data_IF_328866552831
#
_entry.id   IF_328866552831
#
_cell.length_a   1.000
_cell.length_b   1.000
_cell.length_c   1.000
_cell.angle_alpha   90.00
_cell.angle_beta   90.00
_cell.angle_gamma   90.00
#
_symmetry.space_group_name_H-M   'P 1'
#
loop_
_entity.id
_entity.type
_entity.pdbx_description
1 polymer ?
#
# COMPACT_ATOMS: atom_id res chain seq x y z
N UNK A 1 -11.05 3.40 6.31
CA UNK A 1 -10.18 4.28 5.65
C UNK A 1 -9.06 3.47 6.48
N UNK A 2 -7.61 2.69 6.38
CA UNK A 2 -6.47 2.73 7.02
C UNK A 2 -5.82 3.42 7.24
N UNK A 3 -4.97 3.45 8.99
CA UNK A 3 -4.54 4.59 9.53
C UNK A 3 -3.24 4.16 9.12
N UNK A 4 -2.32 5.07 8.91
CA UNK A 4 -1.22 4.27 8.10
C UNK A 4 -0.37 4.42 9.79
N UNK A 5 0.08 5.11 10.77
CA UNK A 5 0.37 5.17 11.76
C UNK A 5 0.13 3.25 12.73
N UNK A 6 -1.26 3.38 12.86
CA UNK A 6 -1.66 1.64 13.19
C UNK A 6 -0.85 0.71 12.24
N UNK A 7 -1.06 0.81 11.31
CA UNK A 7 -0.12 0.12 10.49
C UNK A 7 1.12 -0.10 10.54
N UNK A 8 2.27 1.23 10.91
CA UNK A 8 3.53 0.83 10.89
C UNK A 8 3.80 0.34 12.14
N UNK A 9 3.06 0.83 13.18
CA UNK A 9 3.19 -0.26 14.68
C UNK A 9 2.85 -1.29 14.52
N UNK A 10 1.64 -1.92 13.90
CA UNK A 10 1.27 -3.24 14.43
C UNK A 10 2.61 -4.20 13.36
N UNK A 11 2.52 -4.02 12.28
CA UNK A 11 3.80 -4.54 11.31
C UNK A 11 5.04 -4.22 11.70
N UNK A 12 5.31 -3.16 12.53
CA UNK A 12 6.59 -2.74 13.26
C UNK A 12 7.56 -2.38 11.44
N UNK A 13 7.42 -1.58 10.84
CA UNK A 13 7.60 -1.22 9.98
C UNK A 13 7.76 0.51 9.50
N UNK A 14 8.29 0.51 8.71
CA UNK A 14 8.20 2.74 8.19
C UNK A 14 7.14 2.47 7.75
N UNK A 15 6.34 3.47 6.77
CA UNK A 15 5.07 3.71 6.09
C UNK A 15 4.93 4.66 5.13
N UNK A 16 5.57 4.63 3.94
CA UNK A 16 5.41 5.38 3.48
C UNK A 16 4.45 6.06 2.36
N UNK A 17 3.68 7.10 2.72
CA UNK A 17 2.28 7.24 2.54
C UNK A 17 2.40 8.26 1.51
N UNK A 18 1.74 8.06 0.53
CA UNK A 18 2.03 8.90 -1.13
C UNK A 18 0.07 9.01 -1.53
N UNK A 19 0.00 9.81 -0.68
CA UNK A 19 -1.71 10.30 -1.57
C UNK A 19 -1.68 11.00 -2.84
N UNK A 20 -2.66 10.91 -3.57
CA UNK A 20 -2.74 11.60 -5.47
C UNK A 20 -2.53 13.21 -4.90
N UNK A 21 -1.93 13.54 -6.03
CA UNK A 21 -1.37 15.02 -5.93
C UNK A 21 -2.55 15.96 -6.14
N UNK A 22 -3.53 15.64 -6.44
CA UNK A 22 -4.94 16.43 -6.31
C UNK A 22 -5.49 16.47 -4.97
N UNK A 23 -5.46 15.48 -3.89
CA UNK A 23 -5.65 15.23 -2.57
C UNK A 23 -4.95 16.27 -1.19
N UNK A 24 -5.59 17.33 -0.55
CA UNK A 24 -4.73 18.05 0.12
C UNK A 24 -4.29 17.22 1.44
N UNK A 25 -4.60 15.44 1.25
CA UNK A 25 -4.27 15.11 2.09
C UNK A 25 -2.62 15.01 2.77
N UNK A 26 -2.34 14.19 3.80
CA UNK A 26 -1.19 14.57 4.68
C UNK A 26 -1.37 13.23 5.50
N UNK A 27 0.47 12.51 5.79
CA UNK A 27 -0.13 11.40 6.71
C UNK A 27 0.82 12.17 7.72
N UNK A 28 0.38 11.61 9.37
CA UNK A 28 1.31 11.87 10.33
C UNK A 28 1.13 10.96 11.16
N UNK A 29 2.26 10.35 11.76
CA UNK A 29 1.92 9.85 13.13
C UNK A 29 3.86 8.60 13.43
N UNK A 30 3.68 8.22 14.58
CA UNK A 30 4.47 7.58 14.38
C UNK A 30 4.94 6.43 13.58
N UNK A 31 6.52 6.49 12.66
CA UNK A 31 6.70 5.07 11.68
C UNK A 31 6.13 5.52 10.34
N UNK A 32 5.37 7.06 10.43
CA UNK A 32 4.87 7.28 8.80
C UNK A 32 5.45 8.77 8.49
N UNK A 33 5.98 8.16 7.24
CA UNK A 33 6.63 9.46 6.40
C UNK A 33 5.44 9.77 4.78
N UNK A 34 5.24 10.97 5.08
CA UNK A 34 4.01 11.37 3.97
C UNK A 34 5.13 12.00 2.52
N UNK A 35 5.32 11.40 1.75
CA UNK A 35 5.55 11.49 0.74
C UNK A 35 4.86 11.71 -0.80
N UNK A 36 3.84 12.33 -0.13
CA UNK A 36 2.81 12.68 -1.24
C UNK A 36 3.32 14.02 -2.12
N UNK A 37 4.29 14.18 -2.01
CA UNK A 37 5.51 15.98 -2.71
C UNK A 37 6.65 15.22 -3.18
N UNK A 38 6.81 13.88 -3.15
CA UNK A 38 8.09 13.48 -3.29
C UNK A 38 7.88 13.01 -4.79
N UNK A 39 9.26 13.89 -5.91
CA UNK A 39 8.68 14.03 -7.10
C UNK A 39 9.56 12.86 -8.29
N UNK A 40 10.03 11.42 -7.83
CA UNK A 40 9.49 10.37 -8.59
C UNK A 40 9.15 9.56 -7.44
N UNK A 41 8.09 8.93 -8.19
CA UNK A 41 7.49 7.50 -7.99
C UNK A 41 8.41 6.18 -8.20
N UNK A 42 8.92 6.42 -8.81
CA UNK A 42 10.02 5.04 -9.22
C UNK A 42 11.01 5.01 -8.21
N UNK A 43 11.41 6.27 -7.59
CA UNK A 43 12.52 5.95 -6.45
C UNK A 43 11.64 5.29 -4.70
N UNK A 44 10.55 5.56 -5.02
CA UNK A 44 10.16 5.21 -3.58
C UNK A 44 9.75 3.71 -3.78
N UNK A 45 9.04 3.19 -5.33
CA UNK A 45 8.96 2.07 -5.29
C UNK A 45 10.48 0.91 -5.53
N UNK A 46 11.64 1.48 -5.73
CA UNK A 46 12.90 0.96 -5.54
C UNK A 46 13.04 1.27 -4.11
N UNK A 47 12.66 2.06 -2.82
CA UNK A 47 12.91 2.26 -1.76
C UNK A 47 12.06 1.04 -0.57
N UNK A 48 11.27 1.02 -1.31
CA UNK A 48 10.21 -0.01 -0.16
C UNK A 48 10.19 -1.51 -0.83
N UNK A 49 9.78 -2.02 0.42
CA UNK A 49 9.86 -3.20 0.43
C UNK A 49 8.38 -4.26 0.02
N UNK A 50 7.55 -3.72 0.58
CA UNK A 50 6.41 -4.19 -0.11
C UNK A 50 4.91 -3.10 -0.37
N UNK A 51 4.71 -3.09 -1.40
CA UNK A 51 3.90 -2.38 -2.11
C UNK A 51 2.31 -2.69 -1.04
N UNK A 52 1.04 -1.60 -0.72
CA UNK A 52 -0.06 -2.23 -0.17
C UNK A 52 -1.10 -1.29 -0.97
N UNK A 53 -2.14 -1.18 -2.08
CA UNK A 53 -2.53 -0.68 -2.95
C UNK A 53 -3.82 -0.93 -3.02
N UNK A 54 -4.54 0.05 -3.36
CA UNK A 54 -5.94 -0.03 -3.32
C UNK A 54 -6.00 -0.81 -5.13
N UNK A 55 -7.12 0.25 -5.73
CA UNK A 55 -7.66 0.12 -7.13
C UNK A 55 -6.52 0.81 -8.18
N UNK A 56 -5.60 1.44 -7.65
CA UNK A 56 -4.74 2.03 -8.28
C UNK A 56 -3.92 1.62 -9.49
N UNK A 57 -3.31 1.64 -9.94
CA UNK A 57 -2.23 1.25 -10.85
C UNK A 57 -0.85 1.00 -11.05
N UNK A 58 -0.69 1.70 -9.47
CA UNK A 58 0.65 1.22 -9.28
C UNK A 58 1.17 0.03 -9.03
N UNK A 59 0.55 -1.11 -8.87
CA UNK A 59 1.01 -2.53 -9.30
C UNK A 59 1.65 -3.10 -10.36
N UNK A 60 0.97 -2.06 -11.41
CA UNK A 60 1.46 -2.81 -12.67
C UNK A 60 2.95 -2.27 -12.76
N UNK A 61 3.26 -0.95 -12.31
CA UNK A 61 4.65 -0.35 -12.66
C UNK A 61 5.59 -0.96 -11.28
N UNK A 62 5.16 -1.45 -10.22
CA UNK A 62 5.92 -2.30 -8.53
C UNK A 62 6.04 -3.63 -9.60
N UNK A 63 5.04 -4.18 -10.39
CA UNK A 63 5.25 -5.23 -10.63
C UNK A 63 7.19 -5.63 -11.36
N UNK A 64 7.43 -4.23 -11.83
CA UNK A 64 9.03 -4.59 -12.43
C UNK A 64 9.97 -4.65 -11.32
N UNK A 65 9.20 -4.31 -9.85
CA UNK A 65 10.49 -4.20 -9.12
C UNK A 65 10.71 -6.27 -8.57
N UNK A 66 9.98 -7.17 -8.92
CA UNK A 66 9.37 -7.96 -8.29
C UNK A 66 9.49 -8.52 -6.71
N UNK A 67 9.00 -7.22 -6.14
CA UNK A 67 8.77 -7.07 -4.72
C UNK A 67 7.07 -7.69 -4.58
N UNK A 68 7.03 -7.86 -3.00
CA UNK A 68 6.08 -8.67 -2.46
C UNK A 68 4.69 -7.55 -2.64
N UNK A 69 3.32 -7.58 -3.59
CA UNK A 69 2.02 -6.49 -3.50
C UNK A 69 0.96 -7.16 -2.93
N UNK A 70 0.30 -5.76 -1.74
CA UNK A 70 -1.21 -6.26 -1.62
C UNK A 70 -1.80 -5.49 -1.94
N UNK A 71 -2.88 -5.89 -2.67
CA UNK A 71 -4.27 -5.12 -2.92
C UNK A 71 -5.06 -5.37 -1.57
N UNK A 72 -5.39 -4.27 -1.10
CA UNK A 72 -6.36 -3.90 -0.10
C UNK A 72 -7.69 -3.25 -0.55
N UNK A 73 -8.19 -4.00 -0.02
CA UNK A 73 -10.13 -3.88 -1.39
C UNK A 73 -11.02 -4.05 -0.41
N UNK A 74 -11.37 -3.48 0.49
CA UNK A 74 -12.65 -4.12 1.71
C UNK A 74 -13.81 -3.49 1.40
N UNK A 75 -14.00 -2.69 -0.04
CA UNK A 75 -15.17 -2.77 -0.82
C UNK A 75 -15.25 -3.57 -1.85
N UNK A 76 -14.48 -4.46 -2.29
CA UNK A 76 -14.52 -5.27 -4.04
C UNK A 76 -16.12 -5.72 -3.92
N UNK A 77 -16.91 -6.42 -2.92
CA UNK A 77 -18.09 -6.72 -3.27
C UNK A 77 -19.09 -5.72 -4.07
N UNK A 78 -18.96 -4.24 -3.05
CA UNK A 78 -19.46 -2.80 -3.65
C UNK A 78 -19.05 -3.19 -5.09
N UNK A 79 -17.53 -2.66 -5.17
CA UNK A 79 -17.55 -2.27 -6.33
C UNK A 79 -17.48 -3.17 -7.83
N UNK A 80 -17.53 -4.22 -7.75
CA UNK A 80 -17.79 -5.02 -8.57
C UNK A 80 -19.62 -4.78 -8.96
N UNK A 81 -20.22 -4.55 -8.23
CA UNK A 81 -21.73 -4.30 -8.55
C UNK A 81 -22.12 -2.52 -9.33
N UNK A 82 -21.31 -1.64 -9.24
CA UNK A 82 -20.95 -0.55 -9.57
C UNK A 82 -20.26 -0.43 -10.95
N UNK A 83 -19.07 -1.05 -10.86
CA UNK A 83 -17.77 -0.50 -11.80
C UNK A 83 -18.08 -1.54 -12.97
N UNK A 84 -18.22 -1.10 -14.02
CA UNK A 84 -18.23 -2.02 -15.53
C UNK A 84 -16.93 -2.76 -15.62
N UNK A 85 -16.65 -3.85 -14.54
CA UNK A 85 -15.47 -4.50 -14.98
C UNK A 85 -14.28 -4.04 -14.47
N UNK A 86 -13.03 -4.64 -13.54
CA UNK A 86 -11.61 -4.34 -13.64
C UNK A 86 -10.96 -4.93 -15.13
N UNK A 87 -9.74 -4.11 -15.29
CA UNK A 87 -9.10 -4.61 -15.98
C UNK A 87 -8.61 -6.18 -15.89
N UNK A 88 -9.29 -6.79 -17.33
CA UNK A 88 -9.68 -8.55 -16.75
C UNK A 88 -8.74 -9.18 -16.29
N UNK A 89 -7.74 -8.88 -15.55
CA UNK A 89 -6.53 -9.49 -14.43
C UNK A 89 -6.48 -8.65 -13.49
N UNK A 90 -7.33 -8.08 -12.85
CA UNK A 90 -7.06 -7.32 -11.84
C UNK A 90 -7.93 -7.90 -10.39
N UNK A 91 -7.46 -8.17 -8.86
CA UNK A 91 -6.07 -8.12 -8.71
C UNK A 91 -5.54 -9.44 -9.29
N UNK A 92 -4.17 -8.92 -9.83
CA UNK A 92 -3.82 -10.38 -10.74
C UNK A 92 -3.08 -11.59 -9.57
N UNK A 93 -2.79 -13.08 -9.94
CA UNK A 93 -2.57 -14.16 -8.89
C UNK A 93 -1.17 -13.70 -8.40
N UNK A 94 0.05 -12.61 -9.21
CA UNK A 94 0.99 -12.12 -8.29
C UNK A 94 0.54 -11.23 -6.78
N UNK A 95 -0.70 -11.00 -6.81
CA UNK A 95 -0.83 -9.58 -5.71
C UNK A 95 -2.12 -10.56 -5.30
N UNK A 96 -1.39 -10.35 -3.79
CA UNK A 96 -1.73 -10.75 -2.56
C UNK A 96 -3.11 -10.03 -2.14
N UNK A 97 -4.66 -10.20 -1.79
CA UNK A 97 -5.60 -9.70 -1.70
C UNK A 97 -6.23 -9.73 -0.36
N UNK A 98 -6.56 -8.69 0.19
CA UNK A 98 -6.99 -8.53 1.72
C UNK A 98 -8.14 -7.40 1.88
N UNK A 99 -9.55 -7.69 2.57
CA UNK A 99 -9.83 -7.51 2.75
C UNK A 99 -10.86 -6.15 4.03
N UNK A 100 -9.85 -6.48 4.88
CA UNK A 100 -9.68 -6.33 6.18
C UNK A 100 -8.15 -6.34 6.72
N UNK A 101 -8.50 -5.21 8.36
CA UNK A 101 -7.00 -4.91 8.20
C UNK A 101 -6.48 -6.06 8.79
N UNK A 102 -6.83 -7.21 9.59
CA UNK A 102 -6.18 -8.10 10.14
C UNK A 102 -5.59 -8.90 9.12
N UNK A 103 -6.42 -9.14 8.72
CA UNK A 103 -5.59 -9.63 6.92
C UNK A 103 -4.45 -9.16 6.03
N UNK A 104 -4.94 -7.70 6.60
CA UNK A 104 -3.34 -7.06 5.96
C UNK A 104 -2.22 -7.01 6.75
N UNK A 105 -2.50 -6.84 8.12
CA UNK A 105 -1.29 -7.08 8.75
C UNK A 105 -0.60 -8.53 8.65
N UNK A 106 -1.58 -9.23 9.02
CA UNK A 106 -1.12 -10.83 8.76
C UNK A 106 -0.22 -11.25 7.95
N UNK A 107 -0.65 -10.58 6.34
CA UNK A 107 -0.03 -10.66 4.98
C UNK A 107 1.44 -10.16 5.05
N UNK A 108 1.22 -8.80 5.26
CA UNK A 108 2.22 -7.96 5.65
C UNK A 108 3.18 -8.51 6.43
N UNK A 109 3.31 -8.48 7.56
CA UNK A 109 3.97 -9.74 8.43
C UNK A 109 4.41 -10.86 7.47
N UNK A 110 3.82 -11.76 7.07
CA UNK A 110 4.29 -12.91 5.85
C UNK A 110 5.35 -12.40 5.22
N UNK A 111 4.77 -11.49 4.19
CA UNK A 111 5.70 -11.07 2.93
C UNK A 111 6.94 -10.57 3.61
N UNK A 112 6.77 -9.86 3.94
CA UNK A 112 7.93 -8.71 5.18
C UNK A 112 9.04 -10.15 6.08
N UNK A 113 8.19 -11.21 6.44
CA UNK A 113 10.22 -12.27 6.72
C UNK A 113 10.37 -12.76 5.70
N UNK A 114 9.88 -12.82 4.58
CA UNK A 114 10.92 -13.51 3.29
C UNK A 114 11.30 -12.49 2.67
N UNK A 115 13.09 -12.89 3.12
CA UNK A 115 13.80 -12.24 2.59
C UNK A 115 14.10 -12.63 0.94
N UNK A 116 13.78 -10.96 0.25
CA UNK A 116 13.97 -11.00 -0.93
C UNK A 116 15.43 -11.40 -1.22
N UNK A 117 14.87 -12.75 -2.35
CA UNK A 117 16.01 -13.78 -2.61
C UNK A 117 16.94 -12.25 -3.80
N UNK A 118 17.78 -11.65 -3.28
CA UNK A 118 18.74 -10.67 -4.02
C UNK A 118 20.02 -11.72 -4.51
N UNK A 119 19.89 -11.62 -5.97
CA UNK A 119 21.31 -12.55 -6.10
C UNK A 119 22.42 -12.35 -5.57
N UNK A 120 23.30 -13.64 -4.87
CA UNK A 120 24.30 -13.33 -3.97
C UNK A 120 25.30 -12.73 -4.73
N UNK A 121 25.57 -11.08 -4.40
CA UNK A 121 26.34 -10.02 -4.60
C UNK A 121 27.11 -9.95 -3.20
N UNK A 122 28.18 -9.85 -3.85
CA UNK A 122 28.72 -9.93 -2.21
C UNK A 122 29.10 -8.66 -1.09
N UNK A 123 28.03 -8.18 -0.70
CA UNK A 123 28.07 -6.52 0.16
C UNK A 123 27.42 -7.35 1.47
N UNK A 124 27.96 -6.47 2.44
CA UNK A 124 27.50 -6.30 3.67
C UNK A 124 27.97 -7.28 4.87
N UNK A 125 28.97 -7.34 5.15
CA UNK A 125 29.59 -7.81 6.22
C UNK A 125 30.15 -6.81 7.35
N UNK A 126 28.42 -6.56 8.38
CA UNK A 126 28.43 -6.00 9.71
C UNK A 126 27.39 -6.44 10.51
N UNK A 127 27.48 -7.25 11.41
CA UNK A 127 25.83 -7.31 11.96
C UNK A 127 25.50 -6.40 12.95
N UNK A 128 25.88 -4.84 12.50
CA UNK A 128 25.18 -3.86 13.25
C UNK A 128 24.45 -2.71 12.51
N UNK A 129 24.06 -3.01 11.04
CA UNK A 129 23.23 -2.34 10.21
C UNK A 129 21.86 -3.20 9.92
N UNK A 130 21.33 -4.41 10.86
CA UNK A 130 20.22 -4.73 10.96
C UNK A 130 19.03 -3.93 11.83
N UNK A 131 18.95 -2.50 11.33
CA UNK A 131 17.87 -1.82 11.49
C UNK A 131 17.20 -1.51 10.18
N UNK A 132 17.74 -2.50 9.66
CA UNK A 132 16.65 -2.25 7.44
C UNK A 132 15.62 -1.45 7.79
N UNK A 133 15.27 0.04 7.33
CA UNK A 133 13.91 0.60 7.72
C UNK A 133 13.49 -0.48 6.21
N UNK A 134 12.29 -0.80 7.07
CA UNK A 134 11.03 -1.86 6.15
C UNK A 134 9.95 -0.55 5.70
N UNK A 135 10.06 -0.54 4.68
CA UNK A 135 9.15 0.65 4.12
C UNK A 135 8.02 0.47 3.37
N UNK A 136 7.05 0.55 3.75
CA UNK A 136 5.75 0.28 2.99
C UNK A 136 5.18 1.36 2.35
N UNK A 137 5.25 1.37 0.76
CA UNK A 137 4.48 2.17 0.15
C UNK A 137 3.13 1.82 0.09
N UNK A 138 2.04 2.79 0.16
CA UNK A 138 0.80 2.85 0.47
C UNK A 138 0.32 4.11 -0.78
N UNK A 139 0.02 4.14 -1.90
CA UNK A 139 -0.50 5.08 -2.86
C UNK A 139 -2.17 4.54 -2.19
N UNK A 140 -2.82 5.34 -1.69
CA UNK A 140 -3.99 5.49 -0.87
C UNK A 140 -4.60 6.34 -2.29
N UNK A 141 -5.32 5.75 -3.28
CA UNK A 141 -6.19 5.97 -4.24
C UNK A 141 -7.61 5.80 -3.55
N UNK A 142 -8.29 7.14 -2.68
CA UNK A 142 -9.53 6.74 -2.35
C UNK A 142 -10.76 7.80 -3.41
N UNK A 143 -11.25 7.26 -4.11
CA UNK A 143 -11.74 8.05 -5.17
C UNK A 143 -13.63 7.96 -4.01
N UNK A 144 -13.37 8.71 -3.46
CA UNK A 144 -14.65 9.37 -2.80
C UNK A 144 -16.03 9.70 -3.78
N UNK A 145 -16.86 9.01 -4.51
CA UNK A 145 -17.34 9.23 -5.55
C UNK A 145 -18.87 10.30 -4.12
N UNK A 146 -18.52 11.67 -4.58
CA UNK A 146 -19.48 12.19 -3.81
C UNK A 146 -20.78 11.56 -4.24
N UNK A 147 -21.63 11.37 -2.47
CA UNK A 147 -22.96 11.12 -2.47
C UNK A 147 -22.78 11.68 -1.08
N UNK A 148 -22.45 13.01 -0.32
CA UNK A 148 -22.96 13.38 0.69
C UNK A 148 -23.67 14.76 1.33
N UNK A 149 -24.30 15.05 0.11
CA UNK A 149 -25.13 15.89 0.90
C UNK A 149 -26.22 15.48 -0.20
N UNK A 150 -27.08 15.21 0.75
CA UNK A 150 -28.12 15.40 0.92
C UNK A 150 -29.57 14.79 2.34
N UNK A 151 -29.39 16.09 2.78
CA UNK A 151 -29.85 15.40 4.25
C UNK A 151 -31.86 15.47 3.94
N UNK A 152 -32.33 14.77 4.17
CA UNK A 152 -33.59 14.47 4.03
C UNK A 152 -34.33 14.17 5.63
N UNK A 153 -34.78 15.63 6.29
CA UNK A 153 -35.19 15.61 7.55
C UNK A 153 -36.92 14.52 7.53
N UNK A 154 -37.07 14.03 8.29
CA UNK A 154 -38.51 12.91 8.64
C UNK A 154 -39.51 14.15 8.47
N UNK A 155 -40.68 13.33 7.43
CA UNK A 155 -42.21 13.61 8.01
C UNK A 155 -42.45 12.18 8.66
#
# INVERSE_FOLDING_TARGET
>A
MLDPAELARDVGATVLVRYHHMNELHAQGPGVIDVTHYPSVEDLMLAADLLISDYSSMPFDFALTRKPMIAYIPDIAWYEEKERGFYEKWPSASVETTENRNELCETALKLLCIKPHFGTGEWLKTENQMQSIRSILTPLLFHKTSNDQKGVRPK
#
